data_IF_524042363485
#
_entry.id   IF_524042363485
#
_cell.length_a   1.000
_cell.length_b   1.000
_cell.length_c   1.000
_cell.angle_alpha   90.00
_cell.angle_beta   90.00
_cell.angle_gamma   90.00
#
_symmetry.space_group_name_H-M   'P 1'
#
loop_
_entity.id
_entity.type
_entity.pdbx_description
1 polymer ?
#
# COMPACT_ATOMS: atom_id res chain seq x y z
N UNK A 1 28.82 -15.96 17.92
CA UNK A 1 29.26 -15.22 17.83
C UNK A 1 28.84 -14.56 16.21
N UNK A 2 28.00 -13.89 15.73
CA UNK A 2 27.31 -13.08 15.08
C UNK A 2 27.99 -11.68 14.01
N UNK A 3 28.25 -11.71 13.53
CA UNK A 3 28.77 -10.31 13.02
C UNK A 3 27.30 -9.37 12.76
N UNK A 4 26.97 -8.26 13.02
CA UNK A 4 25.88 -7.24 12.04
C UNK A 4 26.56 -6.13 11.89
N UNK A 5 25.98 -5.97 10.40
CA UNK A 5 26.69 -4.65 9.76
C UNK A 5 25.47 -3.90 9.43
N UNK A 6 25.67 -2.61 9.75
CA UNK A 6 24.35 -1.20 9.97
C UNK A 6 24.73 -0.85 8.34
N UNK A 7 23.42 0.33 8.32
CA UNK A 7 23.49 1.01 7.17
C UNK A 7 24.76 1.69 6.81
N UNK A 8 25.16 2.17 7.94
CA UNK A 8 25.85 3.25 8.01
C UNK A 8 27.65 2.73 8.43
N UNK A 9 27.48 1.43 8.32
CA UNK A 9 28.83 0.57 8.12
C UNK A 9 29.32 -0.28 9.46
N UNK A 10 28.75 0.46 10.73
CA UNK A 10 28.81 0.22 11.95
C UNK A 10 28.68 -1.30 12.03
N UNK A 11 29.50 -1.96 12.92
CA UNK A 11 29.38 -3.46 12.98
C UNK A 11 29.00 -3.77 14.37
N UNK A 12 28.41 -4.30 14.79
CA UNK A 12 27.43 -5.04 16.21
C UNK A 12 27.46 -6.24 16.48
N UNK A 13 28.29 -7.02 17.52
CA UNK A 13 28.50 -8.75 17.98
C UNK A 13 27.50 -9.19 18.61
N UNK A 14 26.80 -10.03 18.34
CA UNK A 14 26.23 -10.47 19.26
C UNK A 14 26.12 -12.49 19.31
N UNK A 15 26.17 -12.94 20.93
CA UNK A 15 27.00 -14.25 21.41
C UNK A 15 25.93 -15.19 20.31
N UNK A 16 24.26 -14.89 20.68
CA UNK A 16 23.92 -15.51 20.06
C UNK A 16 22.64 -15.02 18.82
N UNK A 17 21.70 -16.23 17.93
CA UNK A 17 21.18 -15.52 17.38
C UNK A 17 19.88 -14.95 17.95
N UNK A 18 19.01 -13.63 17.13
CA UNK A 18 18.22 -12.66 17.69
C UNK A 18 17.52 -12.22 16.37
N UNK A 19 16.58 -11.92 16.77
CA UNK A 19 15.39 -11.76 15.68
C UNK A 19 15.12 -10.18 15.33
N UNK A 20 14.86 -9.84 14.48
CA UNK A 20 15.08 -8.57 13.83
C UNK A 20 14.29 -7.56 14.91
N UNK A 21 13.16 -7.92 15.59
CA UNK A 21 12.68 -6.94 16.87
C UNK A 21 13.82 -7.11 17.79
N UNK A 22 14.54 -7.90 18.09
CA UNK A 22 15.54 -7.79 19.58
C UNK A 22 16.62 -6.88 19.29
N UNK A 23 17.28 -6.84 17.52
CA UNK A 23 18.27 -6.55 16.91
C UNK A 23 17.93 -4.73 17.01
N UNK A 24 16.53 -4.41 16.49
CA UNK A 24 15.97 -3.33 17.17
C UNK A 24 15.92 -2.76 18.22
N UNK A 25 15.93 -3.14 19.20
CA UNK A 25 15.45 -3.30 21.12
C UNK A 25 17.27 -2.81 21.26
N UNK A 26 17.98 -3.92 20.68
CA UNK A 26 19.74 -3.24 21.47
C UNK A 26 20.06 -2.10 20.42
N UNK A 27 19.76 -1.57 19.57
CA UNK A 27 19.99 -0.19 18.97
C UNK A 27 19.29 0.76 19.90
N UNK A 28 17.75 0.85 20.10
CA UNK A 28 17.36 1.34 21.06
C UNK A 28 15.48 1.55 20.96
N UNK A 29 15.18 1.63 21.94
CA UNK A 29 13.82 1.23 22.16
C UNK A 29 12.44 1.92 21.78
N UNK A 30 13.23 2.96 21.10
CA UNK A 30 12.60 3.93 19.96
C UNK A 30 12.20 3.38 18.97
N UNK A 31 13.72 2.76 17.88
CA UNK A 31 13.76 2.24 16.73
C UNK A 31 12.72 0.57 17.01
N UNK A 32 12.95 -0.20 17.95
CA UNK A 32 12.05 -1.41 17.90
C UNK A 32 10.36 -1.24 18.47
N UNK A 33 10.29 0.63 19.08
CA UNK A 33 8.73 0.44 18.73
C UNK A 33 8.08 1.05 17.40
N UNK A 34 8.93 1.42 16.49
CA UNK A 34 8.92 1.94 15.03
C UNK A 34 8.76 1.09 14.01
N UNK A 35 9.72 -0.26 14.55
CA UNK A 35 10.23 -1.33 13.75
C UNK A 35 8.44 -2.00 12.78
N UNK A 36 8.76 -2.01 11.52
CA UNK A 36 7.75 -2.69 10.81
C UNK A 36 8.27 -4.06 10.16
N UNK A 37 9.43 -4.44 9.79
CA UNK A 37 10.21 -5.24 9.35
C UNK A 37 11.65 -4.90 9.61
N UNK A 38 12.59 -5.54 8.88
CA UNK A 38 13.67 -6.00 8.53
C UNK A 38 14.51 -6.15 7.28
N UNK A 39 15.41 -5.85 6.77
CA UNK A 39 15.96 -5.89 5.70
C UNK A 39 17.46 -7.02 5.87
N UNK A 40 17.72 -7.63 5.69
CA UNK A 40 18.50 -8.53 5.55
C UNK A 40 19.48 -9.13 4.55
N UNK A 41 20.77 -8.47 4.50
CA UNK A 41 21.31 -8.99 2.96
C UNK A 41 20.58 -8.60 1.63
N UNK A 42 19.74 -7.10 2.08
CA UNK A 42 19.04 -6.85 0.89
C UNK A 42 17.35 -7.38 1.06
N UNK A 43 17.34 -8.43 1.32
CA UNK A 43 15.54 -9.06 1.21
C UNK A 43 14.84 -8.63 2.36
N UNK A 44 13.74 -8.20 2.48
CA UNK A 44 12.91 -7.90 3.56
C UNK A 44 12.46 -9.29 4.20
N UNK A 45 12.56 -9.06 5.37
CA UNK A 45 11.82 -10.40 6.53
C UNK A 45 10.83 -9.65 7.70
N UNK A 46 9.96 -10.44 8.11
CA UNK A 46 9.17 -10.31 9.29
C UNK A 46 10.11 -9.66 10.71
N UNK A 47 9.43 -9.00 11.50
CA UNK A 47 9.98 -8.26 12.81
C UNK A 47 10.71 -10.00 13.48
N UNK A 48 9.56 -11.04 13.25
CA UNK A 48 10.53 -12.00 14.84
C UNK A 48 11.40 -12.81 13.63
N UNK A 49 12.04 -12.61 12.09
CA UNK A 49 13.08 -12.95 11.51
C UNK A 49 14.30 -13.03 12.41
N UNK A 50 14.67 -14.51 12.30
CA UNK A 50 15.86 -15.06 13.26
C UNK A 50 17.40 -14.67 12.68
N UNK A 51 17.74 -13.81 13.24
CA UNK A 51 19.26 -13.42 12.04
C UNK A 51 20.18 -14.40 12.88
N UNK A 52 20.65 -15.60 12.51
CA UNK A 52 21.75 -16.70 12.96
C UNK A 52 22.75 -16.65 12.38
N UNK A 53 23.13 -16.25 11.72
CA UNK A 53 24.49 -15.69 11.06
C UNK A 53 24.76 -14.47 10.64
N UNK A 54 26.10 -13.91 9.85
CA UNK A 54 26.67 -12.51 9.84
C UNK A 54 25.91 -12.19 8.81
N UNK A 55 25.15 -10.62 8.83
CA UNK A 55 24.50 -10.18 7.77
C UNK A 55 24.58 -8.91 7.60
N UNK A 56 24.31 -7.88 6.67
CA UNK A 56 23.53 -6.57 6.78
C UNK A 56 22.36 -6.14 6.86
N UNK A 57 22.14 -5.44 8.51
CA UNK A 57 21.11 -5.15 8.68
C UNK A 57 20.46 -4.24 8.82
N UNK A 58 19.17 -3.83 7.99
CA UNK A 58 18.43 -2.32 8.37
C UNK A 58 17.07 -2.65 9.04
N UNK A 59 16.39 -1.17 9.65
CA UNK A 59 15.82 -1.29 10.40
C UNK A 59 14.47 -0.96 9.02
N UNK A 60 13.29 -1.74 9.00
CA UNK A 60 12.42 -1.13 8.24
C UNK A 60 10.97 -0.18 8.96
N UNK A 61 11.05 0.91 8.74
CA UNK A 61 10.34 2.05 9.33
C UNK A 61 8.69 2.44 8.64
N UNK A 62 7.95 3.06 9.40
CA UNK A 62 6.93 3.40 8.28
C UNK A 62 7.21 4.49 7.62
N UNK A 63 7.89 5.35 7.71
CA UNK A 63 8.26 6.09 6.88
C UNK A 63 9.69 5.89 5.79
N UNK A 64 9.74 5.18 5.43
CA UNK A 64 10.22 4.30 4.38
C UNK A 64 9.20 3.86 2.95
N UNK A 65 9.20 3.95 1.81
CA UNK A 65 8.73 3.37 1.02
C UNK A 65 7.85 1.88 1.44
N UNK A 66 9.17 0.67 1.61
CA UNK A 66 9.02 -0.53 1.56
C UNK A 66 7.84 -0.43 3.15
N UNK A 67 8.23 0.12 3.89
CA UNK A 67 7.53 0.47 5.53
C UNK A 67 5.85 0.83 4.79
N UNK A 68 5.76 1.77 4.05
CA UNK A 68 4.59 1.80 3.83
C UNK A 68 3.77 1.30 2.87
N UNK A 69 4.43 0.48 1.72
CA UNK A 69 4.25 -0.59 1.47
C UNK A 69 3.49 -1.65 2.45
N UNK A 70 4.44 -2.30 3.11
CA UNK A 70 4.00 -2.92 4.42
C UNK A 70 3.17 -2.69 5.45
N UNK A 71 2.44 -1.71 5.27
CA UNK A 71 1.58 -1.18 6.59
C UNK A 71 0.26 -1.33 5.73
N UNK A 72 0.42 -1.12 4.11
CA UNK A 72 -0.90 -1.38 2.97
C UNK A 72 -1.15 -2.87 2.98
N UNK A 73 -0.35 -3.86 3.11
CA UNK A 73 -0.59 -4.99 2.17
C UNK A 73 -1.07 -5.82 4.43
N UNK A 74 -0.37 -4.89 5.29
CA UNK A 74 -1.00 -5.28 6.36
C UNK A 74 -2.45 -5.06 6.89
N UNK A 75 -3.04 -3.99 6.59
CA UNK A 75 -3.99 -3.59 6.39
C UNK A 75 -5.46 -4.12 5.13
N UNK A 76 -4.56 -4.99 4.34
CA UNK A 76 -5.81 -5.82 3.28
C UNK A 76 -5.90 -6.92 4.03
N UNK A 77 -5.00 -7.68 5.13
CA UNK A 77 -5.06 -8.84 6.02
C UNK A 77 -6.53 -8.06 6.77
N UNK A 78 -6.37 -7.33 7.61
CA UNK A 78 -7.28 -6.34 8.77
C UNK A 78 -8.67 -6.62 7.78
N UNK A 79 -8.78 -5.68 7.00
CA UNK A 79 -9.80 -6.27 5.90
C UNK A 79 -9.92 -7.59 5.72
N UNK A 80 -9.54 -8.62 5.69
CA UNK A 80 -10.10 -9.64 5.19
C UNK A 80 -10.70 -10.21 6.43
N UNK A 81 -9.79 -9.83 7.79
CA UNK A 81 -10.12 -10.10 9.19
C UNK A 81 -11.67 -9.72 9.16
N UNK A 82 -11.90 -8.03 8.93
CA UNK A 82 -12.99 -7.55 9.21
C UNK A 82 -14.31 -8.30 8.46
N UNK A 83 -14.00 -8.42 7.41
CA UNK A 83 -15.06 -8.94 6.38
C UNK A 83 -15.52 -10.25 6.95
N UNK A 84 -14.57 -11.19 7.21
CA UNK A 84 -14.87 -12.45 7.99
C UNK A 84 -15.83 -12.39 9.17
N UNK A 85 -15.41 -11.51 10.09
CA UNK A 85 -16.33 -11.51 11.00
C UNK A 85 -17.56 -10.88 11.01
N UNK A 86 -17.61 -10.06 10.04
CA UNK A 86 -19.20 -9.25 9.66
C UNK A 86 -19.59 -10.32 8.54
N UNK A 87 -19.40 -11.14 7.98
CA UNK A 87 -19.68 -11.84 6.82
C UNK A 87 -19.39 -13.31 6.64
N UNK A 88 -19.61 -14.12 7.83
CA UNK A 88 -18.66 -15.85 7.81
C UNK A 88 -18.50 -16.46 6.80
N UNK A 89 -19.45 -16.58 6.18
CA UNK A 89 -20.01 -17.01 4.96
C UNK A 89 -19.14 -16.48 3.29
N UNK A 90 -18.28 -15.25 3.52
CA UNK A 90 -17.53 -14.76 2.56
C UNK A 90 -16.52 -15.78 1.60
N UNK A 91 -16.22 -15.69 0.90
CA UNK A 91 -14.45 -16.10 0.43
C UNK A 91 -13.51 -15.18 0.46
N UNK A 92 -12.52 -15.41 1.30
CA UNK A 92 -11.60 -14.26 0.51
C UNK A 92 -10.69 -14.64 -0.72
N UNK A 93 -10.51 -14.20 -1.57
CA UNK A 93 -9.83 -14.56 -2.84
C UNK A 93 -7.86 -13.71 -2.59
N UNK A 94 -7.81 -12.41 -3.42
CA UNK A 94 -6.46 -11.77 -3.49
C UNK A 94 -6.52 -10.65 -2.42
N UNK A 95 -5.69 -10.41 -1.49
CA UNK A 95 -5.34 -9.25 -0.72
C UNK A 95 -3.84 -8.71 -0.91
N UNK A 96 -3.95 -7.61 -1.48
CA UNK A 96 -2.79 -6.76 -2.29
C UNK A 96 -2.36 -5.56 -1.68
N UNK A 97 -1.71 -4.80 -1.46
CA UNK A 97 -0.78 -3.36 -1.37
C UNK A 97 -0.85 -2.86 -3.06
N UNK A 98 -1.83 -1.94 -3.19
CA UNK A 98 -1.72 -0.98 -4.56
C UNK A 98 -2.14 0.49 -4.61
N UNK A 99 -0.58 0.98 -5.08
CA UNK A 99 -0.34 2.37 -4.90
C UNK A 99 -0.77 2.79 -3.74
N UNK A 100 -1.02 3.83 -3.40
CA UNK A 100 -1.20 4.63 -1.69
C UNK A 100 -2.08 3.61 -0.93
N UNK A 101 -2.46 2.71 -1.33
CA UNK A 101 -3.15 1.85 -0.60
C UNK A 101 -3.39 0.22 -0.75
N UNK A 102 -4.67 0.34 -0.77
CA UNK A 102 -4.69 -1.98 -0.65
C UNK A 102 -6.17 -1.97 -0.92
N UNK A 103 -6.57 -3.41 -1.58
CA UNK A 103 -7.55 -3.62 -2.04
C UNK A 103 -7.53 -5.32 -1.47
N UNK A 104 -8.91 -5.74 -1.25
CA UNK A 104 -9.16 -7.19 -0.71
C UNK A 104 -10.32 -7.90 -1.87
N UNK A 105 -10.26 -8.93 -2.62
CA UNK A 105 -11.00 -9.40 -3.23
C UNK A 105 -11.96 -10.38 -2.19
N UNK A 106 -13.65 -10.11 -2.31
CA UNK A 106 -14.36 -11.10 -1.54
C UNK A 106 -15.28 -12.10 -2.88
N UNK A 107 -16.12 -13.03 -2.61
CA UNK A 107 -16.88 -13.75 -2.93
C UNK A 107 -18.17 -13.77 -1.61
N UNK A 108 -19.08 -12.95 -2.05
CA UNK A 108 -20.36 -12.52 -0.90
C UNK A 108 -21.64 -13.31 -2.08
N UNK A 109 -22.55 -13.70 -0.81
CA UNK A 109 -23.63 -14.10 -1.58
C UNK A 109 -24.84 -12.64 -2.21
N UNK A 110 -24.00 -11.55 -1.31
CA UNK A 110 -24.72 -10.22 -1.42
C UNK A 110 -23.48 -9.09 -2.13
N UNK A 111 -24.27 -7.90 -2.38
CA UNK A 111 -23.59 -7.06 -2.85
C UNK A 111 -23.49 -5.89 -1.75
N UNK A 112 -21.94 -5.55 -1.38
CA UNK A 112 -21.78 -4.56 -0.02
C UNK A 112 -21.96 -3.13 -1.06
N UNK A 113 -22.26 -2.09 -0.17
CA UNK A 113 -23.09 -0.89 -0.46
C UNK A 113 -22.09 0.08 0.24
N UNK A 114 -21.80 1.77 0.55
CA UNK A 114 -21.84 2.34 1.49
C UNK A 114 -21.60 1.82 2.71
N UNK A 115 -23.16 1.77 3.61
CA UNK A 115 -23.25 1.38 4.46
C UNK A 115 -22.35 0.10 4.96
N UNK A 116 -22.06 -1.36 4.60
CA UNK A 116 -21.31 -1.94 4.67
C UNK A 116 -19.87 -1.80 4.64
N UNK A 117 -19.16 -0.78 3.68
CA UNK A 117 -18.53 -0.45 3.72
C UNK A 117 -17.89 0.75 5.17
N UNK A 118 -18.92 1.44 5.56
CA UNK A 118 -18.41 1.93 7.14
C UNK A 118 -18.48 1.09 7.99
N UNK A 119 -19.50 0.35 7.92
CA UNK A 119 -19.12 -1.05 9.10
C UNK A 119 -18.39 -1.74 9.17
N UNK A 120 -17.78 -2.40 8.13
CA UNK A 120 -15.93 -2.74 7.74
C UNK A 120 -14.78 -1.68 8.16
N UNK A 121 -15.00 -0.88 8.12
CA UNK A 121 -14.44 -0.09 8.23
C UNK A 121 -13.82 0.32 9.93
N UNK A 122 -15.30 0.62 10.40
CA UNK A 122 -15.40 0.54 12.04
C UNK A 122 -15.34 -0.48 12.76
N UNK A 123 -15.19 -1.87 12.10
CA UNK A 123 -15.01 -2.63 12.59
C UNK A 123 -13.01 -3.29 12.16
N UNK A 124 -12.43 -2.97 11.27
CA UNK A 124 -11.07 -2.56 10.68
C UNK A 124 -10.25 -1.85 11.99
N UNK A 125 -11.30 -0.73 12.31
CA UNK A 125 -10.71 0.13 13.53
C UNK A 125 -10.60 -0.05 15.00
N UNK A 126 -11.91 -1.49 15.41
CA UNK A 126 -11.31 -2.04 16.56
C UNK A 126 -10.44 -2.93 16.22
N UNK A 127 -10.20 -3.84 15.34
CA UNK A 127 -9.17 -4.70 15.44
C UNK A 127 -7.74 -4.24 15.21
N UNK A 128 -7.66 -2.73 15.00
CA UNK A 128 -6.43 -2.24 14.76
C UNK A 128 -6.39 -1.98 16.65
N UNK A 129 -7.19 -1.34 17.26
CA UNK A 129 -7.13 -0.82 18.69
C UNK A 129 -6.60 -2.06 19.61
N UNK A 130 -7.10 -3.42 19.10
CA UNK A 130 -7.30 -4.90 19.91
C UNK A 130 -5.99 -5.05 20.14
N UNK A 131 -4.45 -4.51 19.29
CA UNK A 131 -3.19 -5.11 19.34
C UNK A 131 -2.95 -6.41 18.75
N UNK A 132 -3.76 -7.02 18.35
CA UNK A 132 -3.03 -8.46 17.76
C UNK A 132 -1.32 -8.86 17.04
N UNK A 133 -1.46 -9.81 17.57
CA UNK A 133 0.11 -10.03 17.20
C UNK A 133 -0.37 -10.13 15.74
N UNK A 134 0.93 -9.86 14.89
CA UNK A 134 0.72 -11.03 13.22
C UNK A 134 1.61 -11.74 13.19
N UNK A 135 2.16 -12.75 13.22
CA UNK A 135 2.73 -14.04 13.17
C UNK A 135 2.64 -15.02 12.15
N UNK A 136 3.71 -15.05 11.66
CA UNK A 136 4.31 -15.92 10.07
C UNK A 136 3.85 -17.60 10.61
N UNK A 137 3.45 -18.38 10.27
CA UNK A 137 3.45 -19.60 10.63
C UNK A 137 4.06 -20.72 9.98
N UNK A 138 3.93 -20.85 8.60
CA UNK A 138 4.60 -21.50 7.41
C UNK A 138 4.52 -21.22 6.10
N UNK A 139 5.85 -21.73 5.55
CA UNK A 139 5.86 -21.38 3.76
C UNK A 139 5.09 -22.29 3.28
N UNK A 140 3.85 -21.52 2.33
CA UNK A 140 4.06 -22.76 1.53
C UNK A 140 4.23 -22.74 0.00
N UNK A 141 4.43 -21.05 -0.40
CA UNK A 141 5.93 -21.30 -1.94
C UNK A 141 7.04 -20.33 -1.27
N UNK A 142 7.56 -20.60 -1.90
CA UNK A 142 8.80 -19.38 -2.35
C UNK A 142 8.21 -17.97 -2.28
N UNK A 143 7.03 -17.62 -1.83
CA UNK A 143 6.55 -16.25 -1.98
C UNK A 143 5.34 -15.86 -1.27
N UNK A 144 4.76 -17.11 -0.69
CA UNK A 144 3.35 -17.00 0.09
C UNK A 144 3.74 -18.02 1.47
N UNK A 145 3.53 -16.96 2.36
CA UNK A 145 3.05 -17.68 3.99
C UNK A 145 2.23 -17.60 4.12
N UNK A 146 1.74 -18.55 5.33
CA UNK A 146 0.61 -18.19 6.54
C UNK A 146 0.84 -17.39 7.28
N UNK A 147 -0.33 -16.27 7.51
CA UNK A 147 -0.36 -15.85 8.79
C UNK A 147 -1.49 -15.07 9.38
N UNK A 148 -1.02 -15.20 11.49
CA UNK A 148 -2.12 -16.02 11.90
C UNK A 148 -2.26 -14.22 12.47
N UNK A 149 -3.58 -13.77 12.79
CA UNK A 149 -3.90 -12.56 14.05
C UNK A 149 -4.71 -13.24 14.39
N UNK A 150 -4.52 -13.67 15.77
CA UNK A 150 -5.60 -14.24 16.77
C UNK A 150 -6.05 -15.63 15.92
N UNK A 151 -7.41 -15.84 16.21
CA UNK A 151 -7.87 -16.87 15.43
C UNK A 151 -7.97 -16.61 14.01
N UNK A 152 -7.82 -15.78 13.15
CA UNK A 152 -8.23 -15.94 11.51
C UNK A 152 -6.17 -16.15 11.03
N UNK A 153 -6.78 -16.69 10.29
CA UNK A 153 -5.40 -17.33 9.39
C UNK A 153 -5.64 -16.89 7.82
N UNK A 154 -4.74 -16.08 7.21
CA UNK A 154 -4.48 -15.94 5.90
C UNK A 154 -3.22 -16.14 4.81
N UNK A 155 -3.51 -16.42 3.93
CA UNK A 155 -2.25 -16.87 2.77
C UNK A 155 -1.71 -15.33 2.56
N UNK A 156 -0.50 -14.78 2.26
CA UNK A 156 -0.03 -13.66 2.23
C UNK A 156 1.31 -13.48 1.85
N UNK A 157 1.89 -12.64 1.17
CA UNK A 157 2.85 -12.20 0.58
C UNK A 157 3.41 -11.31 2.11
N UNK A 158 5.02 -12.09 2.09
CA UNK A 158 5.46 -11.39 3.43
C UNK A 158 6.20 -9.96 3.42
N UNK A 159 6.73 -9.47 4.06
CA UNK A 159 6.54 -9.29 5.02
C UNK A 159 5.59 -8.60 5.70
N UNK A 160 4.80 -8.51 7.38
CA UNK A 160 3.79 -7.74 7.72
C UNK A 160 4.29 -7.62 9.00
N UNK A 161 3.69 -5.98 9.31
CA UNK A 161 3.93 -5.48 10.55
C UNK A 161 3.47 -6.06 12.24
N UNK A 162 4.28 -5.93 12.80
CA UNK A 162 4.42 -6.69 14.04
C UNK A 162 2.91 -7.35 14.59
N UNK A 163 2.15 -5.56 14.58
CA UNK A 163 0.78 -5.88 15.39
C UNK A 163 -0.33 -5.24 15.05
N UNK A 164 -1.40 -5.26 14.92
CA UNK A 164 -2.79 -4.57 14.24
C UNK A 164 -2.51 -3.29 14.67
N UNK A 165 -2.19 -2.66 16.51
CA UNK A 165 -1.86 -1.45 16.58
C UNK A 165 -0.97 -0.76 15.90
N UNK A 166 -0.27 -0.79 14.80
CA UNK A 166 0.54 -0.41 13.94
C UNK A 166 -0.26 0.43 13.06
N UNK A 167 -0.87 -0.06 12.75
CA UNK A 167 -2.13 0.43 11.86
C UNK A 167 -3.29 1.42 12.05
N UNK A 168 -2.38 2.52 11.97
CA UNK A 168 -3.48 4.07 12.30
C UNK A 168 -4.28 4.59 12.08
N UNK A 169 -3.58 4.70 10.66
CA UNK A 169 -3.67 5.92 9.51
C UNK A 169 -4.58 5.07 8.28
N UNK A 170 -5.62 4.93 8.22
CA UNK A 170 -6.08 4.08 7.30
C UNK A 170 -7.77 4.58 7.01
N UNK A 171 -8.13 4.52 5.53
CA UNK A 171 -9.41 4.73 5.30
C UNK A 171 -10.23 3.45 4.68
N UNK A 172 -11.28 3.47 4.23
CA UNK A 172 -11.73 2.24 3.08
C UNK A 172 -12.30 3.92 2.46
N UNK A 173 -12.25 3.44 0.65
CA UNK A 173 -12.80 4.26 -0.13
C UNK A 173 -13.77 4.00 -1.54
N UNK A 174 -13.28 2.67 -2.06
CA UNK A 174 -14.43 2.47 -2.99
C UNK A 174 -14.93 0.80 -2.87
N UNK A 175 -15.48 0.50 -3.37
CA UNK A 175 -16.19 -1.11 -3.96
C UNK A 175 -16.16 -1.16 -5.11
N UNK A 176 -15.18 -1.96 -5.70
CA UNK A 176 -16.08 -2.39 -7.53
C UNK A 176 -16.47 -3.92 -7.95
N UNK A 177 -16.73 -3.95 -8.87
CA UNK A 177 -17.14 -5.71 -9.24
C UNK A 177 -18.50 -5.90 -8.49
N UNK A 178 -18.89 -7.07 -9.45
CA UNK A 178 -19.81 -7.68 -8.82
C UNK A 178 -19.44 -9.13 -8.22
N UNK A 179 -18.64 -9.52 -8.92
CA UNK A 179 -18.57 -11.20 -8.14
C UNK A 179 -17.12 -11.70 -8.96
N UNK A 180 -16.27 -11.80 -8.10
CA UNK A 180 -15.65 -11.52 -7.25
C UNK A 180 -15.92 -9.66 -6.79
N UNK A 181 -16.44 -9.30 -5.03
CA UNK A 181 -16.44 -7.81 -5.17
C UNK A 181 -14.51 -7.45 -4.68
N UNK A 182 -14.52 -6.38 -4.79
CA UNK A 182 -13.20 -6.03 -4.54
C UNK A 182 -13.22 -4.37 -3.92
N UNK A 183 -12.57 -4.03 -2.06
CA UNK A 183 -12.96 -3.63 -1.68
C UNK A 183 -11.90 -2.74 -1.43
N UNK A 184 -11.34 -1.60 -1.68
CA UNK A 184 -10.11 -1.15 -1.93
C UNK A 184 -10.49 0.26 -0.38
N UNK A 185 -8.91 0.57 -0.11
CA UNK A 185 -9.01 1.47 1.06
C UNK A 185 -7.26 2.20 0.85
N UNK A 186 -7.30 3.14 1.63
CA UNK A 186 -5.65 3.65 1.64
C UNK A 186 -4.84 3.93 3.35
N UNK A 187 -4.16 3.43 3.24
CA UNK A 187 -3.13 3.29 4.77
C UNK A 187 -1.85 4.44 4.17
N UNK A 188 -1.42 4.72 5.54
CA UNK A 188 -0.29 6.05 6.13
C UNK A 188 0.13 5.48 7.39
N UNK A 189 1.43 6.45 7.23
CA UNK A 189 2.28 6.10 8.45
C UNK A 189 1.60 6.89 9.80
N UNK A 190 0.96 8.16 9.26
CA UNK A 190 0.51 8.62 10.49
C UNK A 190 -0.58 9.61 9.92
N UNK A 191 -2.09 10.26 11.29
CA UNK A 191 -2.83 10.98 10.47
C UNK A 191 -2.79 12.05 9.67
N UNK A 192 -1.62 12.53 9.64
CA UNK A 192 -1.49 14.17 8.91
C UNK A 192 -1.19 13.56 7.32
N UNK A 193 -0.76 12.74 7.14
CA UNK A 193 -0.08 12.17 5.93
C UNK A 193 -1.36 11.16 5.10
N UNK A 194 -2.36 10.90 5.80
CA UNK A 194 -3.76 10.22 5.68
C UNK A 194 -4.40 12.05 4.77
N UNK A 195 -4.43 13.00 5.95
CA UNK A 195 -5.31 13.65 5.86
C UNK A 195 -4.82 14.76 4.67
N UNK A 196 -3.75 14.88 4.38
CA UNK A 196 -2.53 15.42 3.49
C UNK A 196 -3.01 14.37 2.48
N UNK A 197 -3.21 13.32 2.06
CA UNK A 197 -3.60 12.98 0.63
C UNK A 197 -5.36 12.59 0.57
N UNK A 198 -6.09 13.26 1.27
CA UNK A 198 -7.25 13.56 1.21
C UNK A 198 -7.70 14.67 0.65
N UNK A 199 -6.52 15.58 0.81
CA UNK A 199 -7.06 16.96 0.00
C UNK A 199 -6.73 16.87 -1.56
N UNK A 200 -7.61 17.74 -2.31
CA UNK A 200 -8.26 17.26 -3.88
C UNK A 200 -7.04 17.70 -4.57
N UNK A 201 -6.74 16.48 -5.17
CA UNK A 201 -5.39 16.08 -6.62
C UNK A 201 -5.70 17.12 -7.46
N UNK A 202 -4.74 17.63 -8.29
CA UNK A 202 -4.87 18.37 -9.23
C UNK A 202 -5.27 17.35 -10.62
N UNK A 203 -4.40 16.31 -10.48
CA UNK A 203 -4.18 15.02 -11.85
C UNK A 203 -4.26 13.86 -11.47
N UNK A 204 -5.44 13.08 -12.05
CA UNK A 204 -5.80 11.91 -11.84
C UNK A 204 -5.13 11.04 -12.58
N UNK A 205 -4.54 10.52 -12.64
CA UNK A 205 -3.70 9.13 -13.42
C UNK A 205 -4.88 7.96 -13.29
N UNK A 206 -4.86 7.47 -14.11
CA UNK A 206 -6.31 6.60 -14.39
C UNK A 206 -5.50 5.54 -15.30
N UNK A 207 -5.14 4.38 -15.03
CA UNK A 207 -4.87 2.93 -15.05
C UNK A 207 -6.40 2.10 -15.88
N UNK A 208 -5.91 1.75 -17.22
CA UNK A 208 -6.63 0.89 -17.60
C UNK A 208 -7.42 -0.66 -16.87
N UNK A 209 -6.37 -1.04 -16.77
CA UNK A 209 -6.09 -2.59 -15.48
C UNK A 209 -5.08 -2.38 -15.18
N UNK A 210 -5.06 -3.38 -13.79
CA UNK A 210 -3.97 -4.12 -13.14
C UNK A 210 -2.64 -4.10 -13.60
N UNK A 211 -2.53 -4.92 -14.66
CA UNK A 211 -1.23 -4.24 -15.81
C UNK A 211 -0.62 -3.08 -15.54
N UNK A 212 -1.39 -2.19 -15.93
CA UNK A 212 -0.35 -1.04 -15.47
C UNK A 212 -0.25 -0.01 -14.31
N UNK A 213 -0.66 -0.35 -13.37
CA UNK A 213 -0.66 -0.36 -11.93
C UNK A 213 0.77 0.33 -11.90
N UNK A 214 1.83 -0.45 -11.51
CA UNK A 214 2.66 0.03 -10.94
C UNK A 214 4.14 0.98 -12.22
N UNK A 215 2.92 1.57 -13.61
CA UNK A 215 4.00 2.47 -14.28
C UNK A 215 2.80 3.72 -14.08
N UNK A 216 1.48 3.38 -13.36
CA UNK A 216 0.56 4.50 -13.40
C UNK A 216 0.95 5.22 -11.99
N UNK A 217 1.88 4.51 -10.58
CA UNK A 217 2.54 4.69 -9.73
C UNK A 217 3.78 5.35 -9.92
N UNK A 218 4.32 4.82 -10.94
CA UNK A 218 5.42 5.34 -11.33
C UNK A 218 5.71 6.99 -11.92
N UNK A 219 4.71 6.85 -12.84
CA UNK A 219 4.34 8.44 -12.96
C UNK A 219 3.80 9.22 -12.03
N UNK A 220 2.44 8.81 -11.06
CA UNK A 220 2.18 9.24 -9.89
C UNK A 220 3.42 9.87 -9.34
N UNK A 221 4.16 9.41 -8.54
CA UNK A 221 5.60 9.67 -8.28
C UNK A 221 5.98 10.80 -8.88
N UNK A 222 6.39 10.65 -9.75
CA UNK A 222 7.01 11.86 -10.73
C UNK A 222 6.12 13.22 -11.10
N UNK A 223 5.25 12.85 -10.55
CA UNK A 223 4.18 13.93 -10.57
C UNK A 223 4.06 14.88 -9.29
N UNK A 224 4.28 14.12 -8.05
CA UNK A 224 4.47 14.23 -6.92
C UNK A 224 5.85 14.62 -6.79
N UNK A 225 7.44 14.43 -7.16
CA UNK A 225 8.64 14.81 -7.02
C UNK A 225 8.58 16.00 -7.23
N UNK A 226 7.64 15.93 -8.76
CA UNK A 226 8.17 17.71 -9.47
C UNK A 226 7.09 18.54 -8.92
N UNK A 227 6.36 18.26 -7.74
CA UNK A 227 5.70 19.33 -6.76
C UNK A 227 3.87 19.22 -7.27
N UNK A 228 3.44 18.52 -8.31
CA UNK A 228 2.12 18.10 -8.41
C UNK A 228 1.28 17.45 -7.29
N UNK A 229 0.52 17.91 -7.10
CA UNK A 229 -0.33 16.96 -6.67
C UNK A 229 -1.07 15.82 -7.37
N UNK A 230 -0.75 14.95 -7.61
CA UNK A 230 -1.32 13.87 -8.23
C UNK A 230 -2.21 12.56 -7.38
N UNK A 231 -2.92 11.79 -7.94
CA UNK A 231 -3.23 10.78 -7.50
C UNK A 231 -3.65 9.46 -8.64
N UNK A 232 -3.57 8.22 -8.48
CA UNK A 232 -3.42 7.27 -9.23
C UNK A 232 -5.08 6.31 -8.84
N UNK A 233 -5.91 6.32 -9.61
CA UNK A 233 -7.14 5.37 -9.81
C UNK A 233 -6.62 4.07 -10.62
N UNK A 234 -6.33 3.05 -9.37
CA UNK A 234 -6.08 2.09 -9.59
C UNK A 234 -7.22 0.46 -9.36
N UNK A 235 -8.22 1.36 -9.58
CA UNK A 235 -9.13 0.48 -10.08
C UNK A 235 -9.34 -0.42 -10.92
N UNK A 236 -10.27 -1.27 -11.08
CA UNK A 236 -10.11 -2.43 -11.64
C UNK A 236 -11.81 -2.68 -12.29
N UNK A 237 -11.77 -1.04 -12.94
CA UNK A 237 -13.16 -0.47 -13.33
C UNK A 237 -12.88 0.00 -15.14
N UNK A 238 -13.52 0.23 -15.68
CA UNK A 238 -13.91 0.77 -16.55
C UNK A 238 -13.85 2.05 -16.92
N UNK A 239 -12.36 2.13 -17.82
CA UNK A 239 -11.94 3.42 -18.07
C UNK A 239 -12.54 4.71 -18.35
N UNK A 240 -13.92 4.65 -18.85
CA UNK A 240 -14.93 5.70 -19.26
C UNK A 240 -15.99 5.82 -18.12
N UNK A 241 -15.90 5.06 -16.82
CA UNK A 241 -16.59 5.38 -15.46
C UNK A 241 -15.66 6.04 -14.68
N UNK A 242 -14.31 5.80 -14.54
CA UNK A 242 -12.84 6.55 -13.77
C UNK A 242 -13.39 8.15 -14.22
N UNK A 243 -13.41 7.80 -15.96
CA UNK A 243 -12.58 9.38 -16.45
C UNK A 243 -14.25 10.40 -16.19
N UNK A 244 -15.44 9.66 -16.21
CA UNK A 244 -16.39 10.76 -15.92
C UNK A 244 -16.90 10.98 -14.61
N UNK A 245 -16.23 10.37 -13.54
CA UNK A 245 -16.14 10.44 -12.21
C UNK A 245 -15.01 11.44 -11.86
N UNK A 246 -13.84 11.40 -12.50
CA UNK A 246 -12.94 12.46 -11.71
C UNK A 246 -12.92 13.83 -12.67
N UNK A 247 -13.28 13.94 -13.82
CA UNK A 247 -13.97 14.54 -14.56
C UNK A 247 -14.48 16.20 -13.79
N UNK A 248 -14.92 15.47 -12.75
CA UNK A 248 -16.02 16.68 -11.84
C UNK A 248 -15.03 17.11 -10.71
N UNK A 249 -14.02 16.43 -10.58
CA UNK A 249 -13.24 16.80 -9.49
C UNK A 249 -11.94 17.31 -9.64
N UNK A 250 -11.02 16.93 -10.78
CA UNK A 250 -9.74 17.52 -10.66
C UNK A 250 -9.80 17.84 -12.40
N UNK A 251 -8.81 19.13 -12.59
CA UNK A 251 -8.79 19.75 -13.63
C UNK A 251 -7.84 18.73 -14.66
N UNK A 252 -7.15 17.84 -14.29
CA UNK A 252 -6.34 17.45 -15.47
C UNK A 252 -6.70 15.38 -15.09
N UNK A 253 -6.62 15.20 -16.15
CA UNK A 253 -6.87 13.35 -15.96
C UNK A 253 -5.37 12.78 -16.67
N UNK A 254 -4.68 12.07 -16.32
CA UNK A 254 -3.85 11.00 -17.13
C UNK A 254 -4.23 9.82 -17.75
N UNK A 255 -4.97 9.60 -18.56
CA UNK A 255 -4.73 8.26 -18.78
C UNK A 255 -3.22 6.86 -19.22
N UNK A 256 -3.45 5.87 -18.77
CA UNK A 256 -2.18 5.03 -18.91
C UNK A 256 -3.19 3.90 -19.77
N UNK A 257 -3.01 3.60 -20.59
CA UNK A 257 -3.19 2.10 -21.62
C UNK A 257 -1.91 1.45 -21.20
N UNK A 258 -1.78 0.22 -22.22
CA UNK A 258 -0.64 -0.58 -22.87
C UNK A 258 0.09 0.16 -23.66
N UNK A 259 -0.05 0.86 -24.84
CA UNK A 259 1.14 1.72 -25.43
C UNK A 259 1.46 3.26 -24.68
N UNK A 260 1.03 3.21 -23.72
CA UNK A 260 1.87 4.11 -23.19
C UNK A 260 2.68 3.92 -21.80
N UNK A 261 2.22 2.54 -21.37
CA UNK A 261 3.61 1.81 -20.29
C UNK A 261 4.36 1.51 -21.32
N UNK A 262 4.39 0.52 -22.72
CA UNK A 262 5.60 -0.05 -23.77
C UNK A 262 6.16 1.37 -24.15
N UNK A 263 5.39 2.74 -24.38
CA UNK A 263 6.56 3.47 -25.12
C UNK A 263 6.86 4.65 -23.77
N UNK A 264 6.82 4.56 -22.54
CA UNK A 264 7.37 5.62 -21.76
C UNK A 264 6.39 7.04 -21.82
N UNK A 265 5.16 7.22 -22.04
CA UNK A 265 4.66 8.57 -22.43
C UNK A 265 3.84 8.13 -21.55
N UNK A 266 2.74 9.57 -21.36
CA UNK A 266 1.06 9.18 -21.10
C UNK A 266 0.49 10.02 -22.38
N UNK A 267 -0.97 9.63 -21.75
CA UNK A 267 -2.15 10.64 -22.48
C UNK A 267 -3.05 11.79 -21.49
N UNK A 268 -2.88 12.85 -22.10
CA UNK A 268 -3.46 13.95 -21.30
C UNK A 268 -4.27 14.75 -21.61
N UNK A 269 -5.68 15.07 -20.43
CA UNK A 269 -7.13 15.82 -21.11
C UNK A 269 -7.36 16.73 -19.81
N UNK A 270 -7.97 17.32 -20.33
CA UNK A 270 -8.29 18.31 -19.53
C UNK A 270 -9.62 17.65 -18.41
N UNK A 271 -10.24 18.22 -17.62
CA UNK A 271 -11.73 17.74 -17.24
C UNK A 271 -13.30 18.36 -17.99
N UNK A 272 -12.52 18.93 -19.30
CA UNK A 272 -13.91 19.69 -19.64
C UNK A 272 -13.76 18.55 -20.94
N UNK A 273 -12.76 17.66 -21.26
CA UNK A 273 -12.71 16.58 -22.82
C UNK A 273 -11.80 17.24 -23.50
N UNK A 274 -10.94 18.27 -23.74
CA UNK A 274 -10.13 18.85 -24.16
C UNK A 274 -8.89 17.67 -24.33
N UNK A 275 -8.46 17.28 -25.36
CA UNK A 275 -7.01 16.72 -25.44
C UNK A 275 -5.66 16.86 -25.86
N UNK A 276 -5.02 16.89 -24.88
CA UNK A 276 -3.44 17.62 -25.10
C UNK A 276 -2.50 16.39 -25.82
N UNK A 277 -3.28 15.18 -26.01
CA UNK A 277 -2.04 13.92 -26.85
C UNK A 277 -1.26 13.72 -26.08
N UNK A 278 -0.37 12.82 -26.10
CA UNK A 278 0.66 12.34 -25.84
C UNK A 278 1.92 13.18 -25.52
N UNK A 279 2.08 12.62 -24.34
CA UNK A 279 3.25 13.53 -23.78
C UNK A 279 4.39 12.63 -22.96
N UNK A 280 6.06 12.84 -22.96
CA UNK A 280 6.61 12.01 -22.29
C UNK A 280 6.47 12.42 -20.89
N UNK A 281 6.59 11.41 -19.98
CA UNK A 281 6.38 12.16 -18.25
C UNK A 281 7.91 12.69 -18.46
N UNK A 282 8.24 13.00 -18.07
CA UNK A 282 9.27 14.26 -17.91
C UNK A 282 8.58 15.43 -18.74
N UNK A 283 7.97 15.73 -19.72
CA UNK A 283 7.51 17.34 -20.66
C UNK A 283 5.72 17.08 -20.02
N UNK A 284 5.27 16.01 -19.53
CA UNK A 284 4.06 16.11 -18.63
C UNK A 284 4.07 16.84 -17.44
N UNK A 285 5.29 16.59 -16.26
CA UNK A 285 5.77 16.92 -15.61
C UNK A 285 6.02 18.60 -15.36
N UNK A 286 6.94 18.83 -16.85
CA UNK A 286 6.88 20.05 -17.45
C UNK A 286 5.70 21.18 -17.33
N UNK A 287 5.19 20.86 -18.36
CA UNK A 287 3.66 21.38 -18.66
C UNK A 287 3.08 21.67 -17.46
N UNK A 288 2.48 20.71 -16.62
CA UNK A 288 1.49 21.12 -15.43
C UNK A 288 2.47 21.98 -14.44
N UNK A 289 3.49 22.00 -14.29
CA UNK A 289 4.47 23.44 -13.37
C UNK A 289 3.88 24.59 -13.92
N UNK A 290 4.04 25.02 -15.24
CA UNK A 290 4.02 25.83 -16.26
C UNK A 290 2.44 26.74 -16.16
N UNK A 291 1.33 25.28 -15.92
CA UNK A 291 0.03 26.36 -16.20
C UNK A 291 -0.24 26.61 -14.54
N UNK A 292 1.35 26.75 -13.92
CA UNK A 292 0.15 27.48 -12.58
C UNK A 292 0.16 26.56 -11.40
N UNK A 293 -0.34 25.33 -11.88
CA UNK A 293 -0.87 23.72 -11.25
C UNK A 293 0.54 23.55 -9.97
N UNK A 294 1.38 23.87 -10.45
CA UNK A 294 2.64 23.91 -9.02
C UNK A 294 2.11 24.99 -7.95
N UNK A 295 1.45 24.40 -7.10
CA UNK A 295 1.01 25.12 -6.02
C UNK A 295 0.71 24.89 -4.44
N UNK A 296 1.83 24.63 -3.42
CA UNK A 296 1.78 25.12 -2.30
C UNK A 296 1.67 23.26 -1.72
#
# INVERSE_FOLDING_TARGET
MIQITLSDGSLREYDQPLSVYEFAASIGPGLAKAAVAGRVDGVLVDCEFMIGADARVNIVTPQEPDGLEILRRSCALVLGMAVKQLYPKAHLQTGAALGDGFFHEFELEQHLNLVDLASIEARMKTLAATNHSIRRRATHTKQLSSYLLGDFECVSTGPHVPATRVLQAFALDHISGTSPQRVYGTCWSCQEELDNWRAPPHVMIISMDDRQAEYAQSVTEALRRSGVRARADLRNEKVRHKIREHSQQVPYLVVIGEKEKEGGFVSVRSHTGEDFGRMAVDAVCSWLRSTGIAGV
#
